data_IF_341228789452
#
_entry.id   IF_341228789452
#
_cell.length_a   1.000
_cell.length_b   1.000
_cell.length_c   1.000
_cell.angle_alpha   90.00
_cell.angle_beta   90.00
_cell.angle_gamma   90.00
#
_symmetry.space_group_name_H-M   'P 1'
#
loop_
_entity.id
_entity.type
_entity.pdbx_description
1 polymer ?
#
# COMPACT_ATOMS: atom_id res chain seq x y z
N UNK A 1 -3.91 -23.37 9.77
CA UNK A 1 -2.92 -22.19 10.28
C UNK A 1 -2.32 -22.69 10.65
N UNK A 2 -0.85 -22.28 10.73
CA UNK A 2 0.50 -22.42 11.62
C UNK A 2 0.19 -22.03 12.76
N UNK A 3 1.22 -22.37 13.64
CA UNK A 3 0.87 -21.84 15.35
C UNK A 3 1.56 -20.13 15.27
N UNK A 4 2.29 -19.25 14.22
CA UNK A 4 2.55 -18.28 14.11
C UNK A 4 1.32 -17.49 13.73
N UNK A 5 0.65 -17.78 12.50
CA UNK A 5 -0.76 -17.49 12.31
C UNK A 5 -1.76 -17.31 12.87
N UNK A 6 -2.02 -18.05 13.89
CA UNK A 6 -3.16 -18.11 15.17
C UNK A 6 -3.02 -17.09 15.50
N UNK A 7 -1.79 -16.69 16.24
CA UNK A 7 -1.20 -15.90 17.12
C UNK A 7 -1.52 -14.27 16.74
N UNK A 8 -0.96 -13.92 15.41
CA UNK A 8 -1.26 -12.94 14.42
C UNK A 8 -2.68 -13.23 13.90
N UNK A 9 -3.41 -13.61 14.23
CA UNK A 9 -5.06 -13.72 14.23
C UNK A 9 -5.55 -12.83 15.12
N UNK A 10 -5.11 -13.15 17.04
CA UNK A 10 -5.23 -12.58 17.48
C UNK A 10 -5.08 -10.96 17.67
N UNK A 11 -4.31 -10.27 17.32
CA UNK A 11 -3.88 -9.22 17.06
C UNK A 11 -4.50 -8.07 15.32
N UNK A 12 -4.94 -9.26 14.75
CA UNK A 12 -5.41 -8.77 13.52
C UNK A 12 -6.26 -10.10 12.48
N UNK A 13 -7.63 -10.24 12.93
CA UNK A 13 -8.13 -11.43 12.42
C UNK A 13 -8.07 -11.46 10.41
N UNK A 14 -7.65 -10.61 10.35
CA UNK A 14 -7.57 -10.18 8.44
C UNK A 14 -6.09 -10.88 8.77
N UNK A 15 -5.41 -10.72 9.43
CA UNK A 15 -3.50 -10.91 9.00
C UNK A 15 -3.36 -11.86 7.98
N UNK A 16 -3.92 -12.87 7.54
CA UNK A 16 -3.43 -13.96 7.04
C UNK A 16 -3.39 -13.60 5.26
N UNK A 17 -5.33 -12.90 5.30
CA UNK A 17 -4.91 -12.57 4.10
C UNK A 17 -4.55 -11.14 3.72
N UNK A 18 -4.50 -10.54 4.93
CA UNK A 18 -3.15 -9.19 3.80
C UNK A 18 -2.01 -9.56 4.00
N UNK A 19 -1.63 -10.41 4.41
CA UNK A 19 -0.45 -10.71 4.08
C UNK A 19 -0.09 -12.11 2.96
N UNK A 20 -1.31 -12.86 2.71
CA UNK A 20 -1.05 -13.63 1.20
C UNK A 20 -1.04 -12.23 0.38
N UNK A 21 -2.27 -11.26 0.44
CA UNK A 21 -2.24 -9.74 -0.86
C UNK A 21 -1.15 -9.19 -0.83
N UNK A 22 -0.32 -9.04 0.14
CA UNK A 22 0.86 -8.02 -0.36
C UNK A 22 1.71 -8.85 -0.78
N UNK A 23 2.07 -10.36 -0.68
CA UNK A 23 2.66 -11.42 -0.99
C UNK A 23 2.30 -11.50 -2.33
N UNK A 24 1.34 -11.64 -3.22
CA UNK A 24 0.96 -11.83 -4.48
C UNK A 24 1.15 -10.64 -5.04
N UNK A 25 0.53 -9.11 -4.72
CA UNK A 25 1.12 -7.87 -5.64
C UNK A 25 2.74 -7.97 -5.32
N UNK A 26 3.92 -8.38 -4.83
CA UNK A 26 4.76 -8.28 -5.21
C UNK A 26 5.30 -9.37 -5.83
N UNK A 27 4.41 -10.58 -5.93
CA UNK A 27 4.96 -11.54 -6.89
C UNK A 27 4.37 -11.29 -8.53
N UNK A 28 3.77 -10.58 -8.42
CA UNK A 28 3.01 -9.84 -10.01
C UNK A 28 3.61 -8.74 -10.05
N UNK A 29 4.53 -7.90 -8.85
CA UNK A 29 5.25 -6.72 -9.53
C UNK A 29 6.41 -7.27 -10.32
N UNK A 30 6.82 -8.33 -9.50
CA UNK A 30 8.27 -8.97 -10.15
C UNK A 30 8.24 -10.04 -11.71
N UNK A 31 6.92 -9.84 -12.33
CA UNK A 31 6.68 -10.30 -13.57
C UNK A 31 6.40 -9.39 -13.95
N UNK A 32 5.75 -8.08 -13.93
CA UNK A 32 5.39 -6.64 -14.47
C UNK A 32 7.25 -6.17 -14.99
N UNK A 33 7.60 -6.00 -13.68
CA UNK A 33 9.02 -5.84 -13.62
C UNK A 33 10.02 -6.06 -14.92
N UNK A 34 9.70 -7.40 -15.37
CA UNK A 34 10.38 -8.51 -16.23
C UNK A 34 10.06 -7.67 -17.77
N UNK A 35 8.38 -7.61 -17.91
CA UNK A 35 7.94 -7.12 -19.41
C UNK A 35 8.50 -5.80 -19.64
N UNK A 36 8.43 -4.72 -18.27
CA UNK A 36 8.98 -3.40 -18.19
C UNK A 36 9.86 -2.71 -18.83
N UNK A 37 11.25 -3.84 -17.95
CA UNK A 37 12.59 -3.77 -19.19
C UNK A 37 13.03 -3.79 -19.77
N UNK A 38 11.58 -4.14 -20.97
CA UNK A 38 11.50 -4.35 -22.46
C UNK A 38 11.02 -3.19 -23.68
N UNK A 39 9.98 -3.26 -22.54
CA UNK A 39 9.37 -1.97 -23.26
C UNK A 39 9.07 -0.73 -22.85
N UNK A 40 9.39 -0.35 -21.72
CA UNK A 40 9.56 0.49 -20.68
C UNK A 40 8.59 0.34 -19.48
N UNK A 41 8.32 1.38 -18.26
CA UNK A 41 7.34 1.02 -17.45
C UNK A 41 5.76 2.15 -17.89
N UNK A 42 6.38 3.36 -18.52
CA UNK A 42 5.26 3.96 -19.28
C UNK A 42 4.63 3.45 -20.54
N UNK A 43 4.90 2.50 -21.15
CA UNK A 43 4.43 1.56 -22.39
C UNK A 43 3.05 0.45 -21.29
N UNK A 44 3.36 0.56 -20.35
CA UNK A 44 2.40 -0.43 -19.41
C UNK A 44 1.12 0.13 -19.78
N UNK A 45 0.05 -0.90 -18.74
CA UNK A 45 -1.37 -0.36 -18.55
C UNK A 45 -1.46 0.25 -17.30
N UNK A 46 -2.12 1.43 -16.95
CA UNK A 46 -2.26 1.89 -15.68
C UNK A 46 -2.42 0.64 -14.23
N UNK A 47 -3.06 -0.17 -14.67
CA UNK A 47 -3.35 -1.22 -13.47
C UNK A 47 -2.09 -2.09 -13.22
N UNK A 48 -0.83 -2.38 -14.61
CA UNK A 48 -0.22 -2.63 -13.77
C UNK A 48 0.92 -1.36 -13.29
N UNK A 49 1.44 -0.59 -13.87
CA UNK A 49 2.04 0.80 -13.03
C UNK A 49 1.28 0.75 -11.72
N UNK A 50 0.18 0.51 -11.24
CA UNK A 50 -0.54 0.66 -9.77
C UNK A 50 0.40 -0.48 -9.10
N UNK A 51 0.22 -2.07 -9.77
CA UNK A 51 0.55 -3.09 -8.86
C UNK A 51 2.23 -2.45 -8.84
N UNK A 52 3.06 -1.93 -10.18
CA UNK A 52 4.69 -1.45 -9.59
C UNK A 52 4.45 -0.40 -8.19
N UNK A 53 3.90 0.18 -7.96
CA UNK A 53 3.36 1.20 -7.03
C UNK A 53 3.45 0.43 -5.74
N UNK A 54 2.42 0.01 -5.75
CA UNK A 54 1.93 -1.18 -4.38
C UNK A 54 3.14 -1.50 -3.93
N UNK A 55 3.90 -2.78 -5.09
CA UNK A 55 5.33 -3.01 -4.69
C UNK A 55 6.49 -2.04 -4.26
N UNK A 56 6.33 -0.99 -4.83
CA UNK A 56 7.36 0.24 -4.29
C UNK A 56 7.30 0.53 -2.84
N UNK A 57 5.66 0.78 -2.88
CA UNK A 57 5.18 1.23 -1.45
C UNK A 57 5.52 0.27 -0.53
N UNK A 58 5.34 -0.96 -0.60
CA UNK A 58 5.64 -2.35 0.21
C UNK A 58 6.65 -2.26 0.60
N UNK A 59 7.67 -2.03 -0.37
CA UNK A 59 9.25 -2.42 -0.35
C UNK A 59 9.61 -1.17 0.65
N UNK A 60 9.16 -0.01 0.43
CA UNK A 60 10.08 1.08 0.78
C UNK A 60 9.47 1.45 2.41
N UNK A 61 8.26 1.27 2.52
CA UNK A 61 7.19 1.61 3.67
C UNK A 61 7.01 0.38 4.59
N UNK A 62 7.60 -0.73 4.21
CA UNK A 62 7.08 -2.15 5.23
C UNK A 62 8.30 -2.60 5.05
N UNK A 63 8.94 -3.34 3.95
CA UNK A 63 10.26 -4.32 4.14
C UNK A 63 11.36 -3.58 4.42
N UNK A 64 12.03 -2.22 4.21
CA UNK A 64 13.06 -1.73 4.42
C UNK A 64 12.79 -0.83 5.81
N UNK A 65 13.66 -1.79 6.71
CA UNK A 65 13.62 -1.23 8.00
C UNK A 65 15.01 -0.12 8.27
N UNK A 66 15.07 0.58 9.05
CA UNK A 66 16.41 1.43 9.35
C UNK A 66 16.88 1.57 10.70
N UNK A 67 17.36 0.45 11.02
CA UNK A 67 18.42 0.19 12.01
C UNK A 67 19.04 1.03 12.92
N UNK A 68 19.54 2.17 12.26
CA UNK A 68 20.14 3.27 13.10
C UNK A 68 19.33 4.40 13.26
N UNK A 69 17.60 4.12 12.96
CA UNK A 69 16.60 5.81 12.84
C UNK A 69 15.77 5.45 14.88
N UNK A 70 15.86 6.21 14.95
CA UNK A 70 15.22 5.69 16.27
C UNK A 70 13.81 4.97 16.93
N UNK A 71 12.97 5.66 15.74
CA UNK A 71 11.74 4.88 15.81
C UNK A 71 11.87 3.51 15.05
N UNK A 72 12.20 3.45 13.85
CA UNK A 72 12.30 2.59 12.98
C UNK A 72 13.01 1.17 13.23
N UNK A 73 13.90 1.38 14.08
CA UNK A 73 14.68 0.36 14.75
C UNK A 73 14.37 -0.76 15.09
N UNK A 74 13.15 -0.67 15.57
CA UNK A 74 12.11 -1.92 16.12
C UNK A 74 11.02 -1.88 16.17
N UNK A 75 9.84 -2.04 15.58
CA UNK A 75 8.19 -1.97 14.92
C UNK A 75 7.42 -3.19 15.67
N UNK A 76 6.60 -2.74 16.47
CA UNK A 76 6.16 -3.59 17.45
C UNK A 76 4.63 -4.82 16.68
N UNK A 77 4.30 -5.28 17.24
CA UNK A 77 3.76 -6.45 16.25
C UNK A 77 2.50 -5.95 15.88
N UNK A 78 1.54 -5.01 16.75
CA UNK A 78 0.29 -4.14 16.48
C UNK A 78 0.30 -3.31 15.47
N UNK A 79 2.06 -2.48 15.59
CA UNK A 79 2.06 -1.30 14.29
C UNK A 79 2.34 -2.03 12.89
N UNK A 80 3.02 -3.41 12.92
CA UNK A 80 3.49 -4.09 11.60
C UNK A 80 2.36 -4.42 11.02
N UNK A 81 1.38 -4.84 11.95
CA UNK A 81 0.04 -5.47 11.47
C UNK A 81 -1.13 -4.16 10.70
N UNK A 82 -0.78 -3.44 11.26
CA UNK A 82 -1.75 -2.02 10.88
C UNK A 82 -0.78 -1.27 9.94
N UNK A 83 0.12 -1.07 9.66
CA UNK A 83 1.06 -0.81 8.50
C UNK A 83 1.32 -1.55 7.12
N UNK A 84 0.61 -2.70 7.45
CA UNK A 84 0.49 -3.79 6.10
C UNK A 84 -0.70 -3.30 5.82
N UNK A 85 -1.52 -3.26 6.59
CA UNK A 85 -3.52 -3.18 6.03
C UNK A 85 -3.76 -1.68 5.76
N UNK A 86 -2.56 -0.77 6.28
CA UNK A 86 -2.89 0.57 5.57
C UNK A 86 -2.67 0.73 3.70
N UNK A 87 -1.28 0.04 3.52
CA UNK A 87 -0.54 -0.28 2.18
C UNK A 87 -1.47 -0.98 1.12
N UNK A 88 -2.08 -2.10 2.19
CA UNK A 88 -2.92 -2.83 0.96
C UNK A 88 -4.48 -2.24 0.96
N UNK A 89 -4.54 -1.74 1.89
CA UNK A 89 -6.27 -0.66 1.80
C UNK A 89 -5.63 0.53 1.07
N UNK A 90 -5.00 0.93 0.32
CA UNK A 90 -4.43 2.58 0.05
C UNK A 90 -4.68 1.16 -1.61
N UNK A 91 -4.21 0.28 -1.41
CA UNK A 91 -4.20 -0.10 -3.03
C UNK A 91 -5.89 -0.38 -3.65
N UNK A 92 -6.30 -0.72 -2.47
CA UNK A 92 -8.08 -1.16 -2.61
C UNK A 92 -8.78 -0.09 -2.61
N UNK A 93 -8.56 0.93 -2.37
CA UNK A 93 -9.17 2.04 -2.11
C UNK A 93 -8.88 2.41 -3.68
N UNK A 94 -7.98 2.73 -4.43
CA UNK A 94 -7.47 3.49 -5.55
C UNK A 94 -7.26 2.42 -6.65
N UNK A 95 -7.48 1.24 -6.74
CA UNK A 95 -7.70 0.25 -7.96
C UNK A 95 -8.66 0.30 -8.45
N UNK A 96 -10.51 0.50 -8.05
CA UNK A 96 -11.28 0.82 -8.89
C UNK A 96 -11.37 1.82 -9.37
N UNK A 97 -10.28 3.01 -9.31
CA UNK A 97 -10.46 4.30 -9.65
C UNK A 97 -9.82 4.25 -11.02
N UNK A 98 -8.59 3.37 -10.70
CA UNK A 98 -7.60 3.52 -12.45
C UNK A 98 -8.20 2.33 -12.99
N UNK A 99 -9.40 1.37 -13.26
CA UNK A 99 -10.25 0.90 -13.90
C UNK A 99 -11.37 1.71 -14.48
N UNK A 100 -11.46 2.33 -13.64
CA UNK A 100 -13.06 4.07 -14.29
C UNK A 100 -11.82 4.88 -14.80
N UNK A 101 -10.84 4.86 -15.18
CA UNK A 101 -10.20 5.99 -16.01
C UNK A 101 -9.67 7.09 -15.32
N UNK A 102 -9.06 6.67 -13.85
CA UNK A 102 -8.45 8.08 -13.11
C UNK A 102 -7.01 7.77 -13.76
N UNK A 103 -5.92 8.17 -14.31
CA UNK A 103 -4.90 7.78 -14.40
C UNK A 103 -3.50 8.08 -13.25
N UNK A 104 -2.36 6.36 -13.40
CA UNK A 104 -1.66 6.54 -12.62
C UNK A 104 -1.28 7.72 -11.61
N UNK A 105 -0.51 8.62 -12.63
CA UNK A 105 0.12 9.91 -12.53
C UNK A 105 -0.92 10.94 -11.02
N UNK A 106 -2.04 10.93 -11.75
CA UNK A 106 -2.84 11.39 -10.59
C UNK A 106 -2.76 10.92 -9.40
N UNK A 107 -2.87 9.16 -8.75
CA UNK A 107 -2.55 8.47 -7.93
C UNK A 107 -0.93 8.48 -7.04
N UNK A 108 -0.28 8.56 -7.95
CA UNK A 108 1.09 8.86 -7.61
C UNK A 108 1.25 10.28 -6.58
N UNK A 109 0.57 11.16 -6.89
CA UNK A 109 0.54 12.90 -6.47
C UNK A 109 -0.43 13.21 -5.74
N UNK A 110 -0.81 11.80 -5.17
CA UNK A 110 -1.42 11.63 -4.17
C UNK A 110 -0.96 12.01 -2.75
N UNK A 111 -1.02 13.16 -1.91
CA UNK A 111 -0.01 13.66 -0.73
C UNK A 111 -0.04 12.40 0.25
N UNK A 112 -1.33 11.70 0.49
CA UNK A 112 -1.19 10.35 1.24
C UNK A 112 -0.04 9.69 0.84
N UNK A 113 -0.09 9.22 -0.28
CA UNK A 113 0.99 8.11 -0.83
C UNK A 113 2.65 8.78 0.08
N UNK A 114 3.21 9.75 0.21
CA UNK A 114 4.37 10.10 0.94
C UNK A 114 4.14 9.75 2.70
N UNK A 115 2.70 10.63 2.99
CA UNK A 115 2.54 10.02 4.55
C UNK A 115 2.65 8.62 4.51
N UNK A 116 2.26 7.52 4.06
CA UNK A 116 2.04 6.58 4.05
C UNK A 116 3.81 5.29 4.08
N UNK A 117 4.19 6.08 2.79
CA UNK A 117 6.15 5.87 3.38
C UNK A 117 6.61 6.25 4.59
N UNK A 118 6.56 7.41 5.11
CA UNK A 118 6.70 7.49 6.43
C UNK A 118 6.15 7.09 7.62
N UNK A 119 5.56 6.37 7.30
CA UNK A 119 4.94 5.73 8.59
C UNK A 119 5.54 4.89 9.40
N UNK A 120 6.54 4.09 9.05
CA UNK A 120 7.33 3.82 9.69
C UNK A 120 8.52 4.30 10.53
N UNK A 121 8.34 5.95 10.39
CA UNK A 121 9.47 6.27 10.82
C UNK A 121 8.67 7.35 12.27
N UNK A 122 7.22 6.94 12.24
CA UNK A 122 6.76 7.32 13.35
C UNK A 122 5.89 6.69 14.45
N UNK A 123 6.19 6.80 15.83
CA UNK A 123 5.47 6.08 17.21
C UNK A 123 4.11 5.93 16.73
N UNK A 124 4.12 4.57 17.51
CA UNK A 124 2.82 4.78 17.88
C UNK A 124 1.57 3.83 16.56
N UNK A 125 0.67 4.15 16.64
CA UNK A 125 -0.46 3.51 15.58
C UNK A 125 -1.15 4.07 15.16
N UNK A 126 -1.30 5.39 16.18
CA UNK A 126 -2.24 6.76 15.97
C UNK A 126 -2.22 7.16 14.32
N UNK A 127 -1.04 8.00 14.14
CA UNK A 127 -0.44 8.14 12.83
C UNK A 127 -0.65 7.67 11.37
N UNK A 128 -0.69 6.13 11.52
CA UNK A 128 -1.75 5.05 10.43
C UNK A 128 -3.42 5.35 10.52
N UNK A 129 -3.77 5.39 11.54
CA UNK A 129 -4.97 5.67 11.79
C UNK A 129 -5.50 7.33 10.88
N UNK A 130 -4.83 8.33 11.37
CA UNK A 130 -4.83 9.33 10.22
C UNK A 130 -4.27 9.58 9.01
N UNK A 131 -3.51 8.68 8.81
CA UNK A 131 -3.24 8.39 7.01
C UNK A 131 -4.46 7.88 6.35
N UNK A 132 -4.84 6.91 7.26
CA UNK A 132 -6.24 5.96 6.60
C UNK A 132 -7.41 7.20 6.46
N UNK A 133 -7.38 7.92 7.40
CA UNK A 133 -8.43 8.82 6.86
C UNK A 133 -8.03 9.88 5.96
N UNK A 134 -7.01 10.43 6.24
CA UNK A 134 -6.33 11.06 4.94
C UNK A 134 -6.85 10.73 3.16
N UNK A 135 -6.50 8.80 3.24
CA UNK A 135 -6.61 7.91 2.09
C UNK A 135 -7.87 8.13 1.51
N UNK A 136 -8.91 8.15 2.55
CA UNK A 136 -10.24 8.11 2.28
C UNK A 136 -10.97 9.17 1.13
N UNK A 137 -10.28 10.85 2.03
CA UNK A 137 -10.89 11.85 2.06
C UNK A 137 -9.87 12.22 0.60
N UNK A 138 -8.91 12.13 0.47
CA UNK A 138 -8.04 11.99 -0.85
C UNK A 138 -8.61 10.93 -1.89
N UNK A 139 -9.18 10.00 -2.01
CA UNK A 139 -9.80 9.18 -2.63
C UNK A 139 -10.95 9.67 -3.28
N UNK A 140 -11.97 9.67 -1.86
CA UNK A 140 -13.11 10.83 -2.36
C UNK A 140 -12.53 11.76 -3.57
N UNK A 141 -11.97 12.91 -3.01
CA UNK A 141 -11.77 14.16 -4.23
C UNK A 141 -11.34 13.35 -5.40
N UNK A 142 -10.17 12.26 -5.64
CA UNK A 142 -10.03 12.17 -6.89
C UNK A 142 -11.06 11.75 -7.40
N UNK A 143 -12.09 10.88 -6.82
CA UNK A 143 -13.26 10.20 -7.15
C UNK A 143 -14.30 11.48 -7.94
N UNK A 144 -14.56 12.04 -7.28
CA UNK A 144 -15.15 13.28 -7.40
C UNK A 144 -14.32 14.49 -8.62
N UNK A 145 -13.11 14.21 -8.96
CA UNK A 145 -12.75 14.96 -9.81
C UNK A 145 -12.94 14.33 -11.26
N UNK A 146 -12.97 13.07 -11.60
CA UNK A 146 -13.30 12.02 -12.21
C UNK A 146 -14.64 11.59 -12.72
N UNK A 147 -15.48 11.96 -11.82
CA UNK A 147 -16.97 11.45 -11.59
C UNK A 147 -16.99 10.21 -12.09
N UNK A 148 -16.74 9.70 -10.81
CA UNK A 148 -16.37 7.93 -10.55
C UNK A 148 -17.75 7.84 -9.77
N UNK A 149 -18.26 6.77 -10.29
CA UNK A 149 -20.03 6.81 -9.88
C UNK A 149 -20.19 5.83 -9.32
N UNK A 150 -19.17 4.54 -8.71
CA UNK A 150 -19.68 3.79 -7.72
C UNK A 150 -17.57 3.24 -7.23
N UNK A 151 -17.60 3.02 -6.10
CA UNK A 151 -16.52 2.62 -5.38
C UNK A 151 -16.40 1.42 -4.49
#
# INVERSE_FOLDING_TARGET
MGVASRWWSELDPGWEDLRARALRLLEEASEIEETARIIGEKALPDEQRLVLLISEMLREGFLVQNAFHEVDTYCEAEKQAALLKVLVDFYNEVEPLIRQGVPIERIREMGVVTELLRLKEKPGTEPIDEARGLLKVQADEVAEEYEVTER
#
